data_IF_489814596992
#
_entry.id   IF_489814596992
#
_cell.length_a   1.000
_cell.length_b   1.000
_cell.length_c   1.000
_cell.angle_alpha   90.00
_cell.angle_beta   90.00
_cell.angle_gamma   90.00
#
_symmetry.space_group_name_H-M   'P 1'
#
loop_
_entity.id
_entity.type
_entity.pdbx_description
1 polymer ?
#
# COMPACT_ATOMS: atom_id res chain seq x y z
N UNK A 1 -12.39 7.95 3.82
CA UNK A 1 -10.93 7.98 3.30
C UNK A 1 -10.34 8.31 4.94
N UNK A 2 -9.94 7.87 5.04
CA UNK A 2 -8.91 7.71 6.81
C UNK A 2 -7.57 8.58 6.57
N UNK A 3 -7.43 9.62 6.90
CA UNK A 3 -6.15 10.14 7.40
C UNK A 3 -5.95 9.32 8.38
N UNK A 4 -3.80 9.15 8.20
CA UNK A 4 -3.33 8.59 9.53
C UNK A 4 -2.30 9.51 9.78
N UNK A 5 -2.25 9.47 11.04
CA UNK A 5 -0.80 10.26 11.81
C UNK A 5 0.49 9.12 12.05
N UNK A 6 1.40 8.80 11.20
CA UNK A 6 2.29 7.85 11.58
C UNK A 6 3.78 9.00 12.51
N UNK A 7 4.66 8.30 12.90
CA UNK A 7 5.42 8.58 13.76
C UNK A 7 7.10 8.60 12.70
N UNK A 8 6.84 7.69 12.18
CA UNK A 8 8.22 7.76 10.51
C UNK A 8 7.66 8.94 9.78
N UNK A 9 6.16 9.03 8.92
CA UNK A 9 6.34 9.39 7.59
C UNK A 9 4.91 10.85 8.04
N UNK A 10 4.77 11.36 9.38
CA UNK A 10 3.71 12.36 9.53
C UNK A 10 2.85 11.78 8.84
N UNK A 11 1.68 12.76 8.15
CA UNK A 11 0.15 12.43 7.94
C UNK A 11 -0.01 11.92 6.36
N UNK A 12 -0.24 10.62 6.00
CA UNK A 12 -0.88 9.97 5.43
C UNK A 12 -2.13 9.84 4.93
N UNK A 13 -2.58 10.03 3.29
CA UNK A 13 -4.05 9.49 3.24
C UNK A 13 -3.81 7.58 3.07
N UNK A 14 -5.01 7.10 3.37
CA UNK A 14 -5.27 5.90 3.20
C UNK A 14 -6.79 5.50 2.64
N UNK A 15 -6.90 4.21 1.70
CA UNK A 15 -8.43 3.66 1.16
C UNK A 15 -8.27 2.87 1.93
N UNK A 16 -8.85 2.21 2.85
CA UNK A 16 -8.58 1.18 3.72
C UNK A 16 -9.94 0.06 2.75
N UNK A 17 -10.01 -0.05 1.33
CA UNK A 17 -11.19 -1.04 0.85
C UNK A 17 -10.28 -1.81 -0.25
N UNK A 18 -10.79 -3.19 0.23
CA UNK A 18 -10.01 -4.23 -0.39
C UNK A 18 -10.48 -4.05 -2.23
N UNK A 19 -8.79 -4.44 -2.79
CA UNK A 19 -8.63 -4.08 -4.25
C UNK A 19 -9.50 -5.69 -5.17
N UNK A 20 -10.24 -5.20 -5.89
CA UNK A 20 -11.09 -5.88 -6.56
C UNK A 20 -9.91 -6.97 -7.70
N UNK A 21 -9.43 -8.21 -8.16
CA UNK A 21 -8.91 -8.48 -9.31
C UNK A 21 -9.49 -7.97 -10.36
N UNK A 22 -8.70 -7.92 -11.30
CA UNK A 22 -6.72 -8.20 -11.09
C UNK A 22 -6.29 -6.82 -10.67
N UNK A 23 -5.15 -7.04 -10.03
CA UNK A 23 -4.03 -5.84 -9.44
C UNK A 23 -3.28 -5.99 -10.78
N UNK A 24 -3.04 -5.16 -11.06
CA UNK A 24 -1.64 -4.86 -12.01
C UNK A 24 -0.93 -3.76 -11.21
N UNK A 25 0.43 -4.74 -11.27
CA UNK A 25 1.85 -4.30 -11.16
C UNK A 25 2.85 -3.81 -12.38
N UNK A 26 3.22 -2.78 -12.25
CA UNK A 26 4.36 -2.31 -12.84
C UNK A 26 5.54 -1.97 -12.61
N UNK A 27 6.51 -2.74 -12.90
CA UNK A 27 8.15 -2.39 -12.39
C UNK A 27 8.52 -1.40 -14.02
N UNK A 28 8.56 -0.20 -13.36
CA UNK A 28 9.71 0.81 -14.57
C UNK A 28 10.97 1.37 -13.90
N UNK A 29 11.86 0.81 -15.21
CA UNK A 29 13.30 0.97 -14.94
C UNK A 29 13.60 2.09 -15.97
N UNK A 30 14.73 2.86 -15.49
CA UNK A 30 14.72 4.20 -16.44
C UNK A 30 16.51 3.84 -16.79
N UNK A 31 16.90 3.54 -18.03
CA UNK A 31 18.56 3.46 -18.31
C UNK A 31 18.66 4.22 -19.60
N UNK A 32 19.70 5.06 -19.74
CA UNK A 32 20.02 5.58 -20.63
C UNK A 32 20.88 4.71 -21.39
N UNK A 33 20.64 5.08 -22.79
CA UNK A 33 21.53 3.74 -23.87
C UNK A 33 22.11 4.88 -24.69
N UNK A 34 23.30 5.59 -24.75
CA UNK A 34 24.65 6.00 -24.96
C UNK A 34 25.30 5.25 -26.49
N UNK A 35 24.72 5.41 -27.85
CA UNK A 35 25.55 4.67 -28.78
C UNK A 35 26.11 5.44 -29.42
N UNK A 36 27.86 4.60 -29.38
CA UNK A 36 28.68 5.58 -30.13
C UNK A 36 28.33 5.22 -31.95
N UNK A 37 29.40 6.10 -32.71
CA UNK A 37 29.48 6.02 -33.46
C UNK A 37 29.70 4.55 -34.60
N UNK A 38 30.27 4.02 -33.38
CA UNK A 38 30.72 2.86 -34.32
C UNK A 38 30.14 1.03 -33.46
N UNK A 39 28.93 1.69 -33.22
CA UNK A 39 27.88 0.57 -32.56
C UNK A 39 28.02 -0.10 -31.53
N UNK A 40 29.08 0.51 -30.72
CA UNK A 40 29.27 0.39 -29.09
C UNK A 40 28.49 0.94 -28.47
N UNK A 41 27.71 0.39 -27.45
CA UNK A 41 26.40 0.50 -26.72
C UNK A 41 26.76 1.14 -25.05
N UNK A 42 26.84 1.82 -24.50
CA UNK A 42 26.87 1.88 -23.14
C UNK A 42 25.45 2.75 -22.71
N UNK A 43 25.40 1.55 -21.85
CA UNK A 43 23.95 1.44 -20.59
C UNK A 43 24.27 1.86 -19.38
N UNK A 44 23.25 3.39 -19.17
CA UNK A 44 23.59 4.08 -17.89
C UNK A 44 22.92 3.73 -16.94
N UNK A 45 22.34 3.24 -16.16
CA UNK A 45 21.10 3.15 -14.87
C UNK A 45 20.89 4.54 -14.47
N UNK A 46 20.01 5.12 -15.03
CA UNK A 46 19.50 6.39 -14.36
C UNK A 46 18.59 6.03 -13.09
N UNK A 47 18.60 4.99 -13.08
CA UNK A 47 17.31 4.59 -11.48
C UNK A 47 18.11 3.34 -10.60
N UNK A 48 18.39 3.25 -9.62
CA UNK A 48 18.87 1.70 -8.73
C UNK A 48 17.90 1.26 -8.19
N UNK A 49 16.29 1.43 -8.43
CA UNK A 49 15.58 1.02 -7.76
C UNK A 49 14.76 1.09 -8.87
N UNK A 50 13.63 0.32 -9.18
CA UNK A 50 12.14 0.17 -10.17
C UNK A 50 11.25 1.36 -9.63
N UNK A 51 11.10 1.80 -10.13
CA UNK A 51 9.07 2.74 -10.28
C UNK A 51 8.42 1.44 -9.89
N UNK A 52 7.84 1.75 -9.19
CA UNK A 52 6.42 0.51 -8.85
C UNK A 52 5.52 1.62 -8.86
N UNK A 53 4.19 0.79 -9.96
CA UNK A 53 3.47 1.62 -10.31
C UNK A 53 1.90 0.65 -9.75
N UNK A 54 1.25 0.51 -8.88
CA UNK A 54 -0.14 -0.54 -9.24
C UNK A 54 -1.28 0.67 -9.22
N UNK A 55 -2.11 -0.39 -10.29
CA UNK A 55 -3.06 -0.56 -10.44
C UNK A 55 -4.77 -1.27 -10.27
N UNK A 56 -5.32 -1.07 -9.45
CA UNK A 56 -6.28 -1.86 -9.21
C UNK A 56 -7.91 -1.36 -9.05
N UNK A 57 -9.10 -2.33 -8.93
CA UNK A 57 -10.27 -1.20 -8.99
C UNK A 57 -10.64 -1.39 -7.48
N UNK A 58 -11.40 -0.45 -6.91
CA UNK A 58 -11.84 -0.75 -5.72
C UNK A 58 -13.25 -0.73 -5.97
N UNK A 59 -14.26 -1.60 -5.04
CA UNK A 59 -15.55 -1.74 -5.68
C UNK A 59 -16.35 -0.79 -4.05
N UNK A 60 -17.06 0.17 -4.91
CA UNK A 60 -17.41 1.38 -3.39
C UNK A 60 -18.64 1.12 -3.61
N UNK A 61 -19.78 1.08 -2.40
CA UNK A 61 -21.03 1.00 -2.43
C UNK A 61 -21.55 2.81 -2.80
N UNK A 62 -22.46 2.89 -3.47
CA UNK A 62 -22.77 4.17 -3.77
C UNK A 62 -22.76 5.41 -2.87
N UNK A 63 -23.15 5.22 -1.16
CA UNK A 63 -23.29 5.88 -0.46
C UNK A 63 -21.33 6.20 -0.19
N UNK A 64 -21.01 5.27 -0.13
CA UNK A 64 -19.16 5.79 -0.09
C UNK A 64 -18.54 6.19 -1.11
N UNK A 65 -18.92 6.24 -2.22
CA UNK A 65 -19.01 6.59 -3.99
C UNK A 65 -18.42 8.43 -3.83
N UNK A 66 -19.11 9.04 -3.32
CA UNK A 66 -19.26 10.31 -3.05
C UNK A 66 -18.11 10.60 -2.07
N UNK A 67 -18.14 10.26 -1.24
CA UNK A 67 -17.26 10.71 0.04
C UNK A 67 -15.78 10.33 -0.24
N UNK A 68 -15.52 9.30 -1.07
CA UNK A 68 -14.42 8.54 -0.97
C UNK A 68 -13.92 9.71 -2.17
N UNK A 69 -14.05 9.70 -3.28
CA UNK A 69 -13.73 10.60 -4.46
C UNK A 69 -13.66 11.82 -4.02
N UNK A 70 -14.59 13.03 -3.16
CA UNK A 70 -14.20 13.67 -2.86
C UNK A 70 -12.67 14.31 -2.34
N UNK A 71 -13.08 13.35 -1.29
CA UNK A 71 -11.42 13.17 -0.35
C UNK A 71 -10.58 12.62 -0.82
N UNK A 72 -10.42 11.28 -2.03
CA UNK A 72 -9.03 11.26 -2.61
C UNK A 72 -8.73 13.07 -3.73
N UNK A 73 -9.85 13.18 -4.27
CA UNK A 73 -9.52 15.34 -4.94
C UNK A 73 -9.10 15.39 -3.87
N UNK A 74 -9.21 16.02 -2.69
CA UNK A 74 -8.75 17.16 -1.66
C UNK A 74 -7.28 16.38 -1.61
N UNK A 75 -6.99 15.50 -1.56
CA UNK A 75 -5.11 14.60 -0.85
C UNK A 75 -4.91 14.57 -2.01
N UNK A 76 -5.30 14.63 -3.56
CA UNK A 76 -4.62 14.13 -4.21
C UNK A 76 -2.71 14.28 -4.64
N UNK A 77 -2.90 15.56 -3.85
CA UNK A 77 -0.99 15.56 -3.79
C UNK A 77 -0.49 15.10 -2.65
N UNK A 78 -1.21 14.68 -1.46
CA UNK A 78 -0.54 14.03 -0.15
C UNK A 78 -0.05 12.79 -0.32
N UNK A 79 0.71 12.58 0.19
CA UNK A 79 1.44 11.09 0.47
C UNK A 79 0.19 10.08 0.43
N UNK A 80 0.47 8.85 0.12
CA UNK A 80 -0.34 7.71 0.59
C UNK A 80 0.20 6.79 1.18
N UNK A 81 -0.81 5.99 2.05
CA UNK A 81 -0.67 4.83 2.21
C UNK A 81 -0.83 3.76 1.56
N UNK A 82 -0.10 2.91 0.57
CA UNK A 82 -0.92 1.87 -0.51
C UNK A 82 -0.37 0.84 0.05
N UNK A 83 -2.10 0.29 0.50
CA UNK A 83 -1.56 -1.23 1.07
C UNK A 83 -1.64 -1.88 -0.64
N UNK A 84 -1.03 -3.26 -0.21
CA UNK A 84 -0.58 -3.99 -1.67
C UNK A 84 -1.30 -5.43 -1.05
N UNK A 85 -2.73 -5.44 -1.89
CA UNK A 85 -3.87 -6.14 -1.84
C UNK A 85 -3.14 -7.51 -1.85
N UNK A 86 -2.43 -7.54 -2.86
CA UNK A 86 -1.68 -8.72 -3.41
C UNK A 86 -0.83 -10.00 -2.66
N UNK A 87 -0.14 -9.23 -1.27
CA UNK A 87 0.23 -9.34 -0.78
C UNK A 87 -0.24 -9.46 0.66
N UNK A 88 -1.28 -9.59 0.57
CA UNK A 88 -2.04 -9.74 2.08
C UNK A 88 -2.21 -11.15 2.53
N UNK A 89 -1.41 -11.28 3.69
CA UNK A 89 -1.77 -12.44 4.62
C UNK A 89 -2.81 -12.98 5.59
N UNK A 90 -3.58 -13.63 5.84
CA UNK A 90 -3.96 -14.08 6.69
C UNK A 90 -3.61 -14.65 8.03
N UNK A 91 -3.78 -13.82 9.33
CA UNK A 91 -2.97 -14.00 10.44
C UNK A 91 -4.15 -14.30 11.55
N UNK A 92 -5.19 -14.69 11.25
CA UNK A 92 -6.04 -14.97 12.38
C UNK A 92 -6.14 -13.87 13.03
N UNK A 93 -6.86 -14.16 14.67
CA UNK A 93 -7.44 -13.45 15.72
C UNK A 93 -6.21 -12.62 16.19
N UNK A 94 -5.86 -11.33 16.65
CA UNK A 94 -4.68 -10.28 16.71
C UNK A 94 -5.40 -10.19 18.35
N UNK A 95 -4.92 -10.61 19.37
CA UNK A 95 -5.30 -9.74 20.71
C UNK A 95 -4.91 -8.40 21.05
N UNK A 96 -5.81 -7.40 22.02
CA UNK A 96 -5.35 -6.20 22.43
C UNK A 96 -4.01 -6.29 22.96
N UNK A 97 -2.95 -5.64 22.89
CA UNK A 97 -1.75 -5.58 23.58
C UNK A 97 -0.88 -6.57 22.56
N UNK A 98 -1.33 -7.00 21.53
CA UNK A 98 -0.32 -7.49 21.31
C UNK A 98 1.29 -6.78 20.63
N UNK A 99 2.32 -7.09 20.36
CA UNK A 99 3.62 -6.60 20.01
C UNK A 99 4.48 -6.87 18.61
N UNK A 100 3.79 -8.41 18.31
CA UNK A 100 4.30 -9.30 17.36
C UNK A 100 3.60 -9.93 16.75
N UNK A 101 3.70 -10.18 15.54
CA UNK A 101 2.61 -11.03 14.82
C UNK A 101 3.17 -11.92 14.01
N UNK A 102 2.47 -13.61 14.38
CA UNK A 102 3.18 -14.71 13.84
C UNK A 102 2.63 -14.92 12.04
N UNK A 103 3.42 -14.67 11.15
CA UNK A 103 3.08 -14.58 9.28
C UNK A 103 5.08 -14.89 9.24
N UNK A 104 4.37 -15.26 7.63
CA UNK A 104 5.57 -15.46 6.84
C UNK A 104 6.10 -14.15 6.46
N UNK A 105 7.26 -14.08 6.58
CA UNK A 105 8.12 -12.92 5.88
C UNK A 105 9.20 -13.20 4.85
N UNK A 106 9.05 -14.80 4.82
CA UNK A 106 9.77 -15.43 3.20
C UNK A 106 9.53 -15.12 1.99
N UNK A 107 8.22 -14.54 1.82
CA UNK A 107 7.13 -14.88 1.18
C UNK A 107 6.20 -13.69 0.43
N UNK A 108 6.74 -12.68 1.12
CA UNK A 108 5.44 -11.48 1.20
C UNK A 108 6.52 -10.57 1.93
N UNK A 109 6.54 -9.09 1.32
CA UNK A 109 7.20 -8.11 1.41
C UNK A 109 6.99 -7.08 2.41
N UNK A 110 6.74 -8.08 3.54
CA UNK A 110 7.12 -7.59 4.66
C UNK A 110 8.27 -7.16 5.59
N UNK A 111 8.85 -5.97 5.30
CA UNK A 111 10.10 -5.02 5.94
C UNK A 111 9.81 -4.66 7.40
N UNK A 112 11.72 -4.30 7.80
CA UNK A 112 11.36 -3.93 9.17
C UNK A 112 11.51 -2.58 8.62
N UNK A 113 10.97 -1.84 9.73
CA UNK A 113 10.81 -0.06 9.40
C UNK A 113 9.81 0.46 8.48
N UNK A 114 9.07 -0.75 8.01
CA UNK A 114 7.80 -0.59 7.29
C UNK A 114 6.42 -0.10 7.97
N UNK A 115 5.75 0.35 7.42
CA UNK A 115 4.21 -0.09 7.43
C UNK A 115 3.10 -1.17 7.00
N UNK A 116 2.48 -1.54 7.56
CA UNK A 116 1.71 -2.73 7.12
C UNK A 116 0.06 -2.40 7.80
N UNK A 117 -0.90 -2.60 7.52
CA UNK A 117 -2.51 -2.66 7.84
C UNK A 117 -2.86 -4.06 8.56
N UNK A 118 -3.29 -4.30 9.68
CA UNK A 118 -4.17 -5.33 10.22
C UNK A 118 -5.25 -4.68 9.67
N UNK A 119 -5.69 -5.89 9.05
CA UNK A 119 -7.13 -5.71 8.13
C UNK A 119 -8.60 -7.03 8.71
N UNK A 120 -9.61 -6.59 9.48
CA UNK A 120 -10.54 -6.99 9.56
C UNK A 120 -11.72 -6.88 9.34
N UNK A 121 -11.97 -6.01 8.14
CA UNK A 121 -13.06 -5.16 7.74
C UNK A 121 -12.88 -3.91 7.49
N UNK A 122 -14.36 -3.39 6.60
CA UNK A 122 -14.07 -2.36 6.14
C UNK A 122 -13.87 -0.93 7.39
N UNK A 123 -14.50 -1.53 8.63
CA UNK A 123 -14.34 -0.33 10.15
C UNK A 123 -13.79 -0.89 10.66
N UNK A 124 -13.03 -2.42 10.63
CA UNK A 124 -11.89 -3.14 11.39
C UNK A 124 -10.62 -2.85 11.10
N UNK A 125 -9.84 -1.79 10.69
CA UNK A 125 -8.23 -1.87 10.73
C UNK A 125 -7.69 -1.08 11.28
N UNK A 126 -6.06 -1.27 11.39
CA UNK A 126 -5.59 0.03 12.01
C UNK A 126 -3.78 -0.31 11.25
N UNK A 127 -3.38 0.66 11.27
CA UNK A 127 -1.84 1.13 10.43
C UNK A 127 -0.98 0.45 11.73
N UNK A 128 -0.09 -0.31 11.47
CA UNK A 128 0.88 -0.45 11.91
C UNK A 128 2.37 -0.20 11.50
N UNK A 129 3.32 -0.16 12.24
CA UNK A 129 4.84 0.32 12.23
C UNK A 129 5.82 -1.40 12.74
N UNK A 130 6.54 -1.64 11.29
CA UNK A 130 6.98 -3.20 11.80
C UNK A 130 8.16 -2.67 12.04
N UNK A 131 8.34 -2.99 13.13
CA UNK A 131 10.16 -2.61 14.12
C UNK A 131 11.20 -3.26 13.49
N UNK A 132 11.00 -4.84 13.71
CA UNK A 132 12.12 -5.59 13.30
C UNK A 132 11.20 -7.33 12.60
N UNK A 133 11.94 -7.58 11.73
CA UNK A 133 11.18 -9.10 11.31
C UNK A 133 12.34 -9.80 11.42
N UNK A 134 11.58 -11.14 11.75
CA UNK A 134 12.52 -12.52 11.80
C UNK A 134 12.14 -13.34 10.66
N UNK A 135 11.91 -14.91 10.74
CA UNK A 135 12.07 -15.87 9.61
C UNK A 135 9.97 -15.83 9.56
N UNK A 136 9.66 -15.91 10.92
CA UNK A 136 8.09 -16.45 10.91
C UNK A 136 6.99 -15.32 11.49
N UNK A 137 7.72 -14.07 12.18
CA UNK A 137 7.10 -13.18 12.61
C UNK A 137 7.54 -11.68 12.65
N UNK A 138 7.15 -11.04 12.86
CA UNK A 138 7.08 -9.21 12.42
C UNK A 138 6.63 -9.00 14.04
N UNK A 139 7.69 -8.36 14.57
CA UNK A 139 7.72 -7.60 16.01
C UNK A 139 7.28 -6.21 15.72
N UNK A 140 6.18 -5.56 16.29
CA UNK A 140 5.48 -4.23 15.98
C UNK A 140 6.46 -3.22 17.09
N UNK A 141 6.44 -1.93 16.05
CA UNK A 141 7.06 -0.81 17.37
C UNK A 141 6.40 -0.37 18.72
N UNK A 142 4.98 -0.67 18.20
CA UNK A 142 3.85 0.10 19.64
C UNK A 142 2.98 -1.08 18.84
N UNK A 143 2.09 -1.59 20.34
CA UNK A 143 0.56 -2.53 20.61
C UNK A 143 -0.27 -1.83 19.77
N UNK A 144 -1.15 -3.09 19.43
CA UNK A 144 -2.13 -2.83 18.51
C UNK A 144 -3.45 -3.29 19.53
N UNK A 145 -4.42 -2.76 18.52
CA UNK A 145 -5.99 -2.89 19.31
C UNK A 145 -6.53 -4.57 18.91
N UNK A 146 -7.40 -5.04 19.43
CA UNK A 146 -8.33 -6.58 19.26
C UNK A 146 -8.30 -6.48 17.50
N UNK A 147 -8.20 -7.32 16.66
CA UNK A 147 -9.06 -7.74 15.16
C UNK A 147 -9.25 -9.11 14.95
N UNK A 148 -10.26 -9.16 15.26
CA UNK A 148 -10.54 -10.89 14.40
C UNK A 148 -10.38 -10.93 13.26
N UNK A 149 -10.05 -12.11 12.41
CA UNK A 149 -10.08 -13.03 11.83
C UNK A 149 -9.26 -11.83 10.51
N UNK A 150 -8.20 -11.54 11.25
CA UNK A 150 -7.09 -10.23 10.60
C UNK A 150 -6.10 -11.25 9.28
N UNK A 151 -6.44 -9.92 8.43
CA UNK A 151 -5.02 -9.98 7.52
C UNK A 151 -4.15 -8.93 8.05
N UNK A 152 -2.65 -9.47 7.46
CA UNK A 152 -1.44 -8.46 7.38
C UNK A 152 -1.29 -8.05 5.73
N UNK A 153 -1.33 -6.66 5.61
CA UNK A 153 -1.34 -6.17 4.39
C UNK A 153 -0.19 -5.28 4.65
N UNK A 154 1.23 -5.60 3.75
CA UNK A 154 2.41 -4.33 3.21
C UNK A 154 1.97 -3.05 2.86
N UNK A 155 2.11 -1.98 3.42
CA UNK A 155 1.94 -0.43 2.49
C UNK A 155 2.94 -0.30 2.12
N UNK A 156 3.05 0.30 1.18
CA UNK A 156 4.06 0.96 0.35
C UNK A 156 3.77 2.61 0.38
N UNK A 157 4.20 4.01 0.37
CA UNK A 157 4.51 5.19 0.79
C UNK A 157 3.98 5.30 -1.22
N UNK A 158 3.00 5.85 -1.68
CA UNK A 158 2.95 6.15 -2.95
C UNK A 158 2.42 7.91 -3.12
N UNK A 159 2.07 8.23 -4.36
CA UNK A 159 1.10 9.20 -4.80
C UNK A 159 0.45 8.58 -5.78
N UNK A 160 -0.58 9.23 -5.68
CA UNK A 160 -1.72 9.30 -6.95
C UNK A 160 -1.13 10.00 -8.22
N UNK A 161 -0.98 9.33 -9.15
CA UNK A 161 -0.59 10.05 -10.68
C UNK A 161 -1.35 11.23 -11.08
N UNK A 162 -1.11 12.06 -11.02
CA UNK A 162 -1.92 13.05 -12.47
C UNK A 162 -3.31 13.04 -12.40
N UNK A 163 -3.88 12.31 -12.87
CA UNK A 163 -5.51 13.03 -13.69
C UNK A 163 -6.49 11.96 -12.73
N UNK A 164 -7.36 12.36 -11.38
CA UNK A 164 -8.49 11.86 -11.47
C UNK A 164 -9.67 12.33 -12.41
N UNK A 165 -9.92 11.41 -13.21
CA UNK A 165 -11.26 11.51 -13.86
C UNK A 165 -12.78 10.96 -12.74
N UNK A 166 -13.46 12.03 -12.61
CA UNK A 166 -14.36 11.33 -11.75
C UNK A 166 -15.47 10.51 -13.29
N UNK A 167 -15.63 9.50 -12.59
CA UNK A 167 -16.55 8.81 -13.58
C UNK A 167 -17.62 9.44 -14.02
N UNK A 168 -17.90 10.27 -15.39
CA UNK A 168 -19.48 10.85 -16.16
C UNK A 168 -20.11 9.61 -15.69
N UNK A 169 -21.18 9.44 -15.05
CA UNK A 169 -22.28 8.92 -15.06
C UNK A 169 -23.17 8.95 -16.23
N UNK A 170 -22.90 7.76 -16.81
CA UNK A 170 -23.45 7.80 -18.30
C UNK A 170 -25.22 7.31 -17.90
N UNK A 171 -25.80 8.75 -18.37
CA UNK A 171 -27.09 8.89 -18.28
C UNK A 171 -27.77 7.26 -18.60
N UNK A 172 -28.24 6.49 -18.06
CA UNK A 172 -28.86 5.46 -18.32
C UNK A 172 -30.33 6.48 -18.97
#
# INVERSE_FOLDING_TARGET
MAKITTSLYGELAILPHPAEAPIKETLEFLTDVMQAYNGTEQRLPLRTKARQTFSYKIPLQAWHLASSFNTTYAAIRDRWAVPIWSEGQFIGNIASGAISIACDTTFYDIRANSLAMIYGGCDNWQIVQIGTVGPSVANLASSVSEVASAWLIPIRLGRIPGDIRKPTNGSV
#
